data_IF_007512601953
#
_entry.id   IF_007512601953
#
_cell.length_a   1.000
_cell.length_b   1.000
_cell.length_c   1.000
_cell.angle_alpha   90.00
_cell.angle_beta   90.00
_cell.angle_gamma   90.00
#
_symmetry.space_group_name_H-M   'P 1'
#
loop_
_entity.id
_entity.type
_entity.pdbx_description
1 polymer ?
#
# COMPACT_ATOMS: atom_id res chain seq x y z
N UNK A 1 -19.58 -5.32 11.35
CA UNK A 1 -19.03 -4.56 12.04
C UNK A 1 -19.12 -3.20 11.46
N UNK A 2 -19.64 -2.19 11.52
CA UNK A 2 -19.50 -0.88 10.70
C UNK A 2 -18.70 -0.06 11.39
N UNK A 3 -16.86 -0.13 11.00
CA UNK A 3 -16.10 0.82 11.38
C UNK A 3 -16.39 2.19 10.33
N UNK A 4 -16.47 3.12 11.54
CA UNK A 4 -16.92 4.70 11.03
C UNK A 4 -14.98 4.63 11.13
N UNK A 5 -14.57 5.57 10.39
CA UNK A 5 -13.28 6.09 10.43
C UNK A 5 -13.19 7.59 10.47
N UNK A 6 -13.07 8.68 11.11
CA UNK A 6 -12.82 9.49 11.32
C UNK A 6 -11.31 10.07 10.71
N UNK A 7 -11.17 10.39 9.18
CA UNK A 7 -10.00 11.07 9.02
C UNK A 7 -9.85 12.04 9.78
N UNK A 8 -8.84 12.25 10.70
CA UNK A 8 -7.76 13.91 10.89
C UNK A 8 -8.12 14.45 10.58
N UNK A 9 -8.95 15.55 10.66
CA UNK A 9 -9.37 17.01 10.28
C UNK A 9 -8.36 17.80 10.66
N UNK A 10 -7.25 17.46 11.56
CA UNK A 10 -5.88 18.31 11.97
C UNK A 10 -5.42 19.30 11.10
N UNK A 11 -5.93 19.04 10.12
CA UNK A 11 -5.46 20.13 8.98
C UNK A 11 -7.00 20.83 8.42
N UNK A 12 -7.08 21.71 9.53
CA UNK A 12 -9.22 22.42 9.28
C UNK A 12 -8.57 22.70 8.04
N UNK A 13 -9.10 22.54 6.37
CA UNK A 13 -9.27 22.71 4.92
C UNK A 13 -10.81 23.76 5.82
N UNK A 14 -10.83 25.07 5.42
CA UNK A 14 -11.47 25.51 6.22
C UNK A 14 -13.00 25.68 5.38
N UNK A 15 -13.82 25.43 6.21
CA UNK A 15 -15.68 25.09 5.46
C UNK A 15 -15.44 25.95 4.73
N UNK A 16 -15.41 25.02 3.61
CA UNK A 16 -16.13 25.74 2.14
C UNK A 16 -17.08 26.21 2.26
N UNK A 17 -16.86 27.70 1.99
CA UNK A 17 -18.29 28.56 2.67
C UNK A 17 -18.82 28.83 1.50
N UNK A 18 -19.86 28.31 1.54
CA UNK A 18 -20.82 28.29 -0.29
C UNK A 18 -21.47 30.07 -0.14
N UNK A 19 -21.86 30.55 -1.44
CA UNK A 19 -22.05 31.86 -1.23
C UNK A 19 -23.25 32.37 -0.49
N UNK A 20 -24.12 31.24 0.00
CA UNK A 20 -25.20 31.04 0.84
C UNK A 20 -25.00 31.08 2.54
N UNK A 21 -23.51 31.83 2.69
CA UNK A 21 -23.17 31.59 4.20
C UNK A 21 -22.98 30.49 4.96
N UNK A 22 -23.67 29.26 4.71
CA UNK A 22 -23.70 28.00 5.45
C UNK A 22 -22.09 27.41 5.47
N UNK A 23 -21.74 26.84 6.35
CA UNK A 23 -20.90 26.02 6.27
C UNK A 23 -21.13 24.40 5.52
N UNK A 24 -20.09 24.32 4.49
CA UNK A 24 -20.62 22.77 4.13
C UNK A 24 -19.47 21.64 4.70
N UNK A 25 -19.29 21.00 5.29
CA UNK A 25 -18.52 20.02 5.68
C UNK A 25 -18.47 18.76 4.59
N UNK A 26 -17.35 18.87 3.87
CA UNK A 26 -16.38 17.72 3.24
C UNK A 26 -17.04 15.86 3.84
N UNK A 27 -17.71 15.48 3.46
CA UNK A 27 -18.56 14.15 4.19
C UNK A 27 -17.82 13.49 3.70
N UNK A 28 -17.49 13.48 2.14
CA UNK A 28 -16.78 12.65 1.25
C UNK A 28 -14.97 12.01 1.76
N UNK A 29 -14.87 12.99 3.14
CA UNK A 29 -13.32 12.39 3.48
C UNK A 29 -13.99 11.87 4.98
N UNK A 30 -15.18 11.38 4.78
CA UNK A 30 -15.35 10.20 6.34
C UNK A 30 -15.80 9.00 5.68
N UNK A 31 -14.55 7.96 5.81
CA UNK A 31 -14.27 6.81 5.40
C UNK A 31 -15.35 5.85 5.98
N UNK A 32 -16.38 5.27 5.58
CA UNK A 32 -17.46 4.21 6.09
C UNK A 32 -17.24 2.93 5.43
N UNK A 33 -16.39 1.90 6.37
CA UNK A 33 -16.19 0.82 6.23
C UNK A 33 -17.27 -0.03 6.04
N UNK A 34 -17.95 -1.07 5.53
CA UNK A 34 -18.86 -1.91 5.53
C UNK A 34 -18.32 -3.61 5.78
N UNK A 35 -18.06 -4.46 7.16
CA UNK A 35 -17.86 -5.06 7.26
C UNK A 35 -18.89 -6.33 7.83
N UNK A 36 -19.00 -7.61 7.24
CA UNK A 36 -20.02 -8.44 7.81
C UNK A 36 -19.93 -8.65 9.20
N UNK A 37 -20.84 -9.21 9.87
CA UNK A 37 -20.26 -9.62 11.21
C UNK A 37 -21.64 -9.09 12.44
N UNK A 38 -21.46 -8.67 13.69
CA UNK A 38 -22.48 -8.94 14.20
C UNK A 38 -23.73 -7.65 14.49
N UNK A 39 -24.02 -7.58 15.72
CA UNK A 39 -24.49 -5.94 15.78
C UNK A 39 -24.67 -4.73 14.69
N UNK A 40 -25.28 -3.76 14.32
CA UNK A 40 -24.74 -3.05 13.68
C UNK A 40 -24.48 -1.78 14.91
N UNK A 41 -24.79 -2.50 16.16
CA UNK A 41 -24.76 -1.25 17.48
C UNK A 41 -23.04 -1.20 17.68
N UNK A 42 -22.15 -2.34 17.10
CA UNK A 42 -21.15 -2.56 17.55
C UNK A 42 -20.19 -1.77 16.64
N UNK A 43 -20.80 -0.90 15.81
CA UNK A 43 -20.40 0.22 14.94
C UNK A 43 -19.29 1.09 15.62
N UNK A 44 -17.75 0.87 15.63
CA UNK A 44 -16.75 1.85 16.13
C UNK A 44 -16.70 3.08 15.15
N UNK A 45 -16.35 3.75 16.25
CA UNK A 45 -15.46 5.06 15.51
C UNK A 45 -14.20 5.05 15.92
N UNK A 46 -13.56 5.28 14.86
CA UNK A 46 -11.71 4.94 14.87
C UNK A 46 -11.34 6.28 14.51
N UNK A 47 -10.71 6.81 15.48
CA UNK A 47 -10.06 8.53 15.01
C UNK A 47 -8.33 7.98 14.54
N UNK A 48 -8.16 8.19 13.23
CA UNK A 48 -7.27 7.52 12.28
C UNK A 48 -7.95 7.38 10.53
N UNK A 49 -7.13 6.57 9.91
CA UNK A 49 -7.41 6.06 9.06
C UNK A 49 -7.70 4.31 9.01
N UNK A 50 -8.77 4.13 8.52
CA UNK A 50 -9.41 2.86 8.09
C UNK A 50 -9.25 1.79 6.77
N UNK A 51 -8.56 0.90 6.09
CA UNK A 51 -8.41 0.67 4.99
C UNK A 51 -9.21 -0.79 4.78
N UNK A 52 -10.09 -0.96 3.64
CA UNK A 52 -10.38 -2.39 3.56
C UNK A 52 -9.93 -3.27 3.01
N UNK A 53 -8.34 -3.06 3.26
CA UNK A 53 -7.58 -4.32 2.71
C UNK A 53 -6.88 -5.19 4.14
N UNK A 54 -6.51 -6.31 3.82
CA UNK A 54 -5.61 -7.16 4.96
C UNK A 54 -4.53 -7.00 4.68
N UNK A 55 -3.58 -7.67 5.40
CA UNK A 55 -2.01 -7.94 5.42
C UNK A 55 -2.23 -8.89 4.66
N UNK A 56 -1.12 -8.49 3.89
CA UNK A 56 -0.29 -9.41 2.53
C UNK A 56 -0.35 -10.69 3.35
N UNK A 57 0.68 -11.02 3.96
CA UNK A 57 0.76 -12.51 4.54
C UNK A 57 0.60 -12.90 6.05
N UNK A 58 0.55 -13.67 6.53
CA UNK A 58 -0.04 -14.12 7.71
C UNK A 58 1.11 -13.67 8.74
N UNK A 59 2.59 -14.09 8.14
CA UNK A 59 3.86 -13.77 9.11
C UNK A 59 4.20 -12.53 9.11
N UNK A 60 3.01 -11.08 8.75
CA UNK A 60 3.37 -9.94 8.82
C UNK A 60 2.92 -9.88 10.54
N UNK A 61 3.75 -9.10 10.95
CA UNK A 61 3.20 -8.09 12.51
C UNK A 61 1.95 -7.78 12.41
N UNK A 62 1.34 -7.70 13.70
CA UNK A 62 -0.49 -7.17 13.75
C UNK A 62 -0.39 -5.90 14.18
N UNK A 63 1.00 -5.35 14.60
CA UNK A 63 0.53 -3.75 15.00
C UNK A 63 2.64 -3.67 15.02
N UNK A 64 2.94 -2.22 14.51
CA UNK A 64 3.96 -1.46 14.10
C UNK A 64 3.84 -0.54 15.05
N UNK A 65 4.32 -0.04 15.73
CA UNK A 65 5.08 1.53 16.63
C UNK A 65 5.74 2.11 15.11
N UNK A 66 5.52 3.59 15.20
CA UNK A 66 5.81 4.43 14.76
C UNK A 66 6.52 4.05 13.21
N UNK A 67 5.39 3.80 12.39
CA UNK A 67 4.95 3.53 11.18
C UNK A 67 5.75 4.51 10.04
N UNK A 68 6.81 4.05 9.44
CA UNK A 68 7.27 4.77 8.17
C UNK A 68 6.27 4.20 6.99
N UNK A 69 5.55 5.03 6.42
CA UNK A 69 4.29 4.08 5.37
C UNK A 69 5.07 4.76 3.69
N UNK A 70 5.46 3.78 3.52
CA UNK A 70 5.34 4.29 2.12
C UNK A 70 4.39 3.52 0.84
N UNK A 71 3.75 4.50 0.33
CA UNK A 71 2.71 4.31 -1.19
C UNK A 71 2.86 4.47 -2.25
N UNK A 72 2.92 3.02 -2.64
CA UNK A 72 3.11 2.69 -4.10
C UNK A 72 1.90 2.18 -4.80
N UNK A 73 2.00 2.87 -6.00
CA UNK A 73 0.97 2.38 -7.06
C UNK A 73 1.28 2.09 -8.57
N UNK A 74 2.20 1.09 -8.15
CA UNK A 74 2.83 0.21 -9.11
C UNK A 74 2.88 -1.46 -8.69
N UNK A 75 2.72 -2.59 -9.20
CA UNK A 75 2.83 -4.21 -8.80
C UNK A 75 4.08 -4.41 -8.79
N UNK A 76 4.38 -4.82 -6.95
CA UNK A 76 5.77 -5.65 -6.87
C UNK A 76 5.41 -6.95 -7.32
N UNK A 77 6.11 -7.58 -8.84
CA UNK A 77 5.73 -8.43 -8.89
C UNK A 77 7.16 -8.85 -9.42
N UNK A 78 7.37 -10.08 -9.63
CA UNK A 78 8.79 -10.70 -10.13
C UNK A 78 8.78 -10.39 -11.45
N UNK A 79 10.12 -9.56 -11.98
CA UNK A 79 9.92 -8.66 -13.19
C UNK A 79 9.95 -10.73 -13.95
N UNK A 80 9.19 -9.87 -15.41
CA UNK A 80 8.93 -10.87 -16.71
C UNK A 80 8.93 -10.09 -17.97
N UNK A 81 9.27 -10.78 -18.66
CA UNK A 81 9.67 -10.11 -20.06
C UNK A 81 7.94 -9.94 -20.32
N UNK A 82 8.41 -8.88 -21.26
CA UNK A 82 7.10 -8.12 -21.58
C UNK A 82 6.51 -9.07 -23.05
N UNK A 83 4.47 -9.12 -22.78
CA UNK A 83 3.81 -9.92 -23.42
C UNK A 83 4.54 -9.81 -24.78
N UNK A 84 4.79 -10.99 -25.16
CA UNK A 84 5.32 -10.95 -27.30
C UNK A 84 6.68 -11.78 -26.98
N UNK A 85 7.29 -11.39 -26.16
CA UNK A 85 8.67 -11.60 -26.35
C UNK A 85 8.60 -13.12 -25.90
N UNK A 86 9.15 -14.18 -26.64
CA UNK A 86 9.30 -15.43 -26.88
C UNK A 86 11.08 -15.56 -26.78
N UNK A 87 11.89 -15.94 -25.74
CA UNK A 87 13.01 -16.32 -25.65
C UNK A 87 13.36 -18.06 -26.05
N UNK A 88 13.96 -18.62 -26.45
CA UNK A 88 14.21 -19.51 -27.31
C UNK A 88 15.25 -19.80 -26.66
N UNK A 89 15.54 -20.47 -25.80
CA UNK A 89 16.63 -21.39 -25.15
C UNK A 89 16.56 -22.73 -25.55
N UNK A 90 17.95 -22.89 -26.12
CA UNK A 90 18.52 -24.54 -26.38
C UNK A 90 18.88 -25.31 -25.33
N UNK A 91 19.42 -24.62 -24.19
CA UNK A 91 20.25 -25.34 -23.46
C UNK A 91 19.73 -24.83 -21.82
N UNK A 92 19.58 -25.83 -20.93
CA UNK A 92 19.19 -25.89 -20.11
C UNK A 92 19.62 -24.88 -18.68
N UNK A 93 21.21 -25.12 -18.92
CA UNK A 93 21.64 -23.95 -18.01
C UNK A 93 21.65 -22.76 -18.45
N UNK A 94 21.50 -22.31 -19.43
CA UNK A 94 21.25 -20.67 -19.54
C UNK A 94 19.47 -20.19 -19.28
N UNK A 95 19.00 -21.23 -19.41
CA UNK A 95 17.34 -21.41 -18.82
C UNK A 95 17.43 -20.59 -17.00
N UNK A 96 18.61 -21.66 -16.48
CA UNK A 96 18.62 -21.29 -15.17
C UNK A 96 19.00 -19.89 -14.93
N UNK A 97 20.17 -19.19 -15.45
CA UNK A 97 21.05 -18.38 -15.49
C UNK A 97 19.79 -17.21 -15.72
N UNK A 98 19.00 -17.33 -16.55
CA UNK A 98 17.53 -16.10 -17.06
C UNK A 98 16.65 -16.21 -15.98
N UNK A 99 16.94 -17.14 -14.97
CA UNK A 99 16.01 -17.55 -13.79
C UNK A 99 16.13 -16.45 -12.22
N UNK A 100 17.74 -17.13 -12.49
CA UNK A 100 18.01 -16.14 -11.63
C UNK A 100 18.67 -14.96 -11.43
N UNK A 101 18.65 -14.15 -12.76
CA UNK A 101 18.57 -13.01 -13.01
C UNK A 101 17.41 -11.97 -12.87
N UNK A 102 16.30 -12.44 -13.44
CA UNK A 102 15.07 -12.31 -12.98
C UNK A 102 14.98 -11.96 -11.23
N UNK A 103 15.61 -13.20 -10.98
CA UNK A 103 15.29 -12.83 -8.90
C UNK A 103 15.88 -12.09 -8.58
N UNK A 104 16.94 -11.75 -9.12
CA UNK A 104 18.17 -10.64 -9.20
C UNK A 104 17.65 -9.04 -9.25
N UNK A 105 16.89 -9.20 -10.00
CA UNK A 105 16.87 -8.15 -10.43
C UNK A 105 15.17 -7.59 -8.89
N UNK A 106 14.57 -8.51 -9.02
CA UNK A 106 13.16 -8.43 -8.14
C UNK A 106 13.79 -8.09 -6.59
N UNK A 107 15.16 -8.75 -6.74
CA UNK A 107 15.92 -8.65 -5.04
C UNK A 107 15.93 -7.05 -4.95
N UNK A 108 16.80 -6.42 -6.11
CA UNK A 108 17.61 -4.98 -5.83
C UNK A 108 16.23 -4.24 -6.19
N UNK A 109 15.14 -4.57 -6.61
CA UNK A 109 13.95 -3.98 -6.28
C UNK A 109 13.54 -3.56 -5.06
N UNK A 110 13.33 -4.89 -4.42
CA UNK A 110 13.05 -4.88 -2.83
C UNK A 110 13.79 -4.26 -2.22
N UNK A 111 15.38 -4.44 -2.33
CA UNK A 111 16.28 -3.86 -1.37
C UNK A 111 16.16 -2.20 -1.36
N UNK A 112 15.69 -1.56 -2.42
CA UNK A 112 15.45 -0.11 -2.55
C UNK A 112 14.15 0.19 -2.18
N UNK A 113 13.36 -0.50 -2.06
CA UNK A 113 12.21 -0.49 -0.86
C UNK A 113 12.55 -0.25 0.34
N UNK A 114 13.28 -1.83 0.72
CA UNK A 114 13.69 -1.49 1.96
C UNK A 114 14.43 -0.46 2.68
N UNK A 115 15.48 0.12 1.34
CA UNK A 115 16.45 1.11 2.15
C UNK A 115 15.77 2.32 2.52
N UNK A 116 14.24 2.46 2.33
CA UNK A 116 13.44 3.84 2.25
C UNK A 116 13.62 3.39 4.16
N UNK A 117 13.76 2.60 4.80
CA UNK A 117 13.52 2.39 6.00
C UNK A 117 11.68 1.92 6.24
N UNK A 118 10.82 2.14 5.60
CA UNK A 118 9.86 1.72 5.04
C UNK A 118 9.01 0.49 6.54
N UNK A 119 8.58 0.80 7.19
CA UNK A 119 8.19 -0.93 8.21
C UNK A 119 6.48 -0.83 7.32
N UNK A 120 6.00 -0.33 7.19
CA UNK A 120 4.72 0.00 6.24
C UNK A 120 4.79 0.01 4.94
N UNK A 121 4.21 -1.00 3.58
CA UNK A 121 4.24 -0.83 2.28
C UNK A 121 2.41 -0.98 2.26
N UNK A 122 2.02 0.32 1.39
CA UNK A 122 1.13 0.36 0.93
C UNK A 122 1.21 0.40 -0.20
N UNK A 123 0.29 -0.71 -0.84
CA UNK A 123 0.46 -1.11 -2.44
C UNK A 123 -1.00 -1.27 -2.91
N UNK A 124 -1.21 0.07 -4.14
CA UNK A 124 -2.69 -0.54 -4.75
C UNK A 124 -2.71 -1.23 -6.07
N UNK A 125 -1.50 -1.86 -6.15
CA UNK A 125 -1.59 -3.06 -6.95
C UNK A 125 -1.34 -4.32 -6.38
N UNK A 126 -1.30 -5.74 -6.95
CA UNK A 126 -0.92 -6.92 -6.47
C UNK A 126 0.80 -7.13 -6.11
N UNK A 127 0.92 -7.57 -4.45
CA UNK A 127 2.59 -7.97 -4.34
C UNK A 127 2.57 -9.53 -4.72
N UNK A 128 3.32 -10.14 -4.63
CA UNK A 128 4.13 -11.41 -5.35
C UNK A 128 4.80 -11.78 -3.95
N UNK A 129 4.59 -13.05 -4.36
CA UNK A 129 4.82 -14.20 -2.78
C UNK A 129 6.50 -13.81 -2.40
N UNK A 130 7.01 -13.98 -3.67
CA UNK A 130 8.48 -13.45 -3.36
C UNK A 130 9.01 -12.28 -2.43
N UNK A 131 8.35 -10.95 -3.29
CA UNK A 131 8.72 -9.82 -2.24
C UNK A 131 7.48 -9.17 -1.02
N UNK A 132 6.62 -10.78 -0.66
CA UNK A 132 6.20 -10.56 0.12
C UNK A 132 7.13 -11.34 1.42
N UNK A 133 7.76 -12.29 0.84
CA UNK A 133 8.86 -12.63 1.93
C UNK A 133 10.12 -12.34 2.02
N UNK A 134 10.35 -11.17 1.55
CA UNK A 134 11.11 -9.88 1.44
C UNK A 134 10.47 -9.36 2.94
N UNK A 135 9.74 -8.94 2.71
CA UNK A 135 8.55 -7.81 3.60
C UNK A 135 8.51 -8.64 5.10
N UNK A 136 8.45 -9.94 5.00
CA UNK A 136 8.28 -10.48 6.43
C UNK A 136 9.75 -10.24 6.91
N UNK A 137 10.86 -10.77 6.29
CA UNK A 137 12.28 -10.97 6.79
C UNK A 137 12.31 -9.37 7.61
N UNK A 138 12.02 -8.70 6.50
CA UNK A 138 12.41 -7.06 7.35
C UNK A 138 11.50 -7.14 8.44
N UNK A 139 10.13 -7.75 8.57
CA UNK A 139 9.07 -7.37 9.66
C UNK A 139 8.36 -6.04 9.48
N UNK A 140 8.12 -5.85 7.94
CA UNK A 140 7.55 -4.53 7.83
C UNK A 140 6.06 -5.27 7.18
N UNK A 141 5.02 -4.57 7.28
CA UNK A 141 3.91 -4.82 7.37
C UNK A 141 3.62 -4.28 5.82
N UNK A 142 3.07 -5.39 5.14
CA UNK A 142 2.16 -5.42 3.66
C UNK A 142 0.96 -5.27 3.17
N UNK A 143 0.18 -3.84 2.78
CA UNK A 143 -1.06 -4.31 2.25
C UNK A 143 -1.14 -3.86 0.73
N UNK A 144 -1.66 -5.00 0.31
CA UNK A 144 -1.86 -5.09 -1.33
C UNK A 144 -3.58 -4.89 -1.92
N UNK A 145 -3.72 -4.76 -2.62
CA UNK A 145 -4.89 -3.70 -3.42
C UNK A 145 -5.68 -2.92 -2.95
N UNK A 146 -4.87 -2.09 -2.60
CA UNK A 146 -5.85 -0.82 -2.07
C UNK A 146 -6.44 0.04 -3.38
N UNK A 147 -7.55 0.55 -3.32
CA UNK A 147 -8.58 1.10 -3.83
C UNK A 147 -7.94 2.63 -3.87
N UNK A 148 -7.98 3.19 -5.09
CA UNK A 148 -7.12 4.73 -5.71
C UNK A 148 -7.96 5.49 -4.58
N UNK A 149 -8.76 5.82 -4.03
CA UNK A 149 -9.26 6.33 -3.26
C UNK A 149 -8.53 6.75 -1.45
N UNK A 150 -8.66 5.47 -1.33
CA UNK A 150 -7.75 4.86 0.11
C UNK A 150 -6.31 4.84 0.18
N UNK A 151 -5.34 5.03 -1.30
CA UNK A 151 -4.02 5.40 -1.45
C UNK A 151 -4.06 6.56 -1.23
N UNK A 152 -5.04 7.90 -1.86
CA UNK A 152 -4.73 9.37 -1.39
C UNK A 152 -5.21 9.50 -0.08
N UNK A 153 -5.87 8.69 0.63
CA UNK A 153 -6.48 9.33 1.76
C UNK A 153 -5.26 8.56 2.47
N UNK A 154 -4.76 7.70 2.51
CA UNK A 154 -3.12 7.27 3.16
C UNK A 154 -2.01 8.25 3.07
N UNK A 155 -2.01 8.80 1.80
CA UNK A 155 -0.90 9.52 1.08
C UNK A 155 -1.27 11.19 2.04
N UNK A 156 -2.08 11.87 2.12
CA UNK A 156 -2.55 12.56 2.48
C UNK A 156 -2.88 12.65 4.14
N UNK A 157 -2.85 11.55 5.08
CA UNK A 157 -2.93 11.69 6.08
C UNK A 157 -1.41 11.41 6.73
N UNK A 158 -0.37 10.69 6.10
CA UNK A 158 0.79 10.53 6.74
C UNK A 158 1.53 11.18 5.89
N UNK A 159 1.17 11.96 5.04
CA UNK A 159 2.25 13.06 4.17
C UNK A 159 3.07 12.32 3.19
N UNK A 160 2.90 11.17 2.83
CA UNK A 160 3.44 10.22 1.98
C UNK A 160 3.42 10.83 0.84
N UNK A 161 4.28 10.80 -0.03
CA UNK A 161 4.39 10.70 -2.10
C UNK A 161 3.90 9.82 -2.36
N UNK A 162 2.73 9.45 -3.09
CA UNK A 162 2.74 8.51 -3.88
C UNK A 162 3.41 7.97 -4.91
N UNK A 163 4.13 6.92 -5.25
CA UNK A 163 4.83 6.29 -6.02
C UNK A 163 4.60 5.54 -7.03
N UNK A 164 4.33 6.45 -8.58
CA UNK A 164 3.77 5.52 -9.46
C UNK A 164 5.05 4.73 -10.81
N UNK A 165 6.09 5.27 -9.93
CA UNK A 165 7.10 4.53 -11.14
C UNK A 165 7.73 3.73 -10.01
N UNK A 166 8.27 2.65 -10.37
CA UNK A 166 9.22 1.47 -9.45
C UNK A 166 10.71 2.22 -8.86
N UNK A 167 10.82 3.42 -9.44
CA UNK A 167 12.10 4.17 -8.85
C UNK A 167 11.64 5.15 -7.48
N UNK A 168 12.28 4.08 -6.69
CA UNK A 168 12.31 4.98 -5.13
C UNK A 168 13.54 5.64 -5.23
N UNK A 169 13.24 6.82 -5.09
CA UNK A 169 14.68 7.75 -4.37
C UNK A 169 14.03 7.69 -2.94
N UNK A 170 14.96 7.29 -1.68
CA UNK A 170 14.65 7.75 -0.49
C UNK A 170 15.06 9.10 -0.52
N UNK A 171 14.05 9.89 0.59
CA UNK A 171 13.93 11.15 0.52
C UNK A 171 14.96 11.06 1.65
N UNK A 172 16.32 12.31 1.69
CA UNK A 172 17.06 12.46 1.90
C UNK A 172 16.78 13.55 3.15
#
# INVERSE_FOLDING_TARGET
>A
MKAVCKTDLSSPSPPLTRSDGKARYPIENIGIIKAHGQSALESELVDGLVLSGSRAAQGMPLRVNDARVLVLDFPLQRYKTQMGVEVKVSDPDRLEEIKKEEEAITRRQMEKVLATGANVVVCGHAIDDLCLKYLVEAGAIGVRRVGNDDLIRVSKATQATIVVVGVVRAAQ
#
